data_IF_511174868604
#
_entry.id   IF_511174868604
#
_cell.length_a   1.000
_cell.length_b   1.000
_cell.length_c   1.000
_cell.angle_alpha   90.00
_cell.angle_beta   90.00
_cell.angle_gamma   90.00
#
_symmetry.space_group_name_H-M   'P 1'
#
loop_
_entity.id
_entity.type
_entity.pdbx_description
1 polymer ?
#
# COMPACT_ATOMS: atom_id res chain seq x y z
N UNK A 1 -1.48 -4.30 -8.64
CA UNK A 1 -2.02 -4.47 -7.21
C UNK A 1 -2.52 -5.72 -6.88
N UNK A 2 -3.22 -6.37 -7.67
CA UNK A 2 -3.99 -7.78 -7.22
C UNK A 2 -2.95 -9.37 -7.41
N UNK A 3 -1.82 -8.77 -8.57
CA UNK A 3 -0.86 -10.16 -8.42
C UNK A 3 -0.14 -10.09 -6.96
N UNK A 4 0.36 -8.99 -6.90
CA UNK A 4 1.10 -8.68 -4.84
C UNK A 4 0.40 -8.03 -3.90
N UNK A 5 -0.17 -7.36 -4.14
CA UNK A 5 -0.93 -7.00 -2.66
C UNK A 5 -2.34 -7.06 -2.04
N UNK A 6 -3.24 -7.72 -3.01
CA UNK A 6 -4.80 -8.16 -2.42
C UNK A 6 -4.78 -9.21 -1.40
N UNK A 7 -3.42 -10.03 -1.63
CA UNK A 7 -3.30 -10.98 -0.25
C UNK A 7 -3.13 -10.61 0.94
N UNK A 8 -2.19 -9.62 1.29
CA UNK A 8 -2.50 -8.93 2.26
C UNK A 8 -3.44 -7.95 2.57
N UNK A 9 -4.03 -7.07 1.86
CA UNK A 9 -4.64 -5.37 2.09
C UNK A 9 -5.63 -5.79 1.42
N UNK A 10 -6.77 -7.12 0.45
CA UNK A 10 -8.00 -7.33 0.13
C UNK A 10 -8.28 -6.79 -1.04
N UNK A 11 -9.17 -7.60 -1.76
CA UNK A 11 -10.12 -6.77 -2.88
C UNK A 11 -10.19 -5.79 -2.83
N UNK A 12 -10.69 -4.85 -1.85
CA UNK A 12 -10.91 -3.63 -1.84
C UNK A 12 -10.32 -2.88 -1.20
N UNK A 13 -8.56 -3.50 -1.19
CA UNK A 13 -7.44 -2.70 0.18
C UNK A 13 -7.92 -1.64 1.16
N UNK A 14 -9.28 -2.70 1.97
CA UNK A 14 -9.96 -1.86 3.51
C UNK A 14 -8.78 -2.93 4.33
N UNK A 15 -7.99 -3.58 3.63
CA UNK A 15 -7.24 -4.12 4.98
C UNK A 15 -7.54 -5.94 4.98
N UNK A 16 -8.60 -6.12 4.68
CA UNK A 16 -9.56 -7.38 5.06
C UNK A 16 -8.63 -8.40 3.77
N UNK A 17 -7.69 -8.48 3.40
CA UNK A 17 -6.91 -9.97 3.15
C UNK A 17 -6.42 -10.81 3.99
N UNK A 18 -6.64 -12.30 3.39
CA UNK A 18 -6.61 -13.59 4.19
C UNK A 18 -5.28 -14.02 4.22
N UNK A 19 -4.01 -13.17 3.82
CA UNK A 19 -2.85 -13.67 4.08
C UNK A 19 -2.76 -13.85 5.70
N UNK A 20 -2.07 -14.47 5.82
CA UNK A 20 -1.63 -14.87 7.56
C UNK A 20 -2.91 -14.87 8.65
N UNK A 21 -4.51 -15.03 7.89
CA UNK A 21 -4.97 -16.00 8.48
C UNK A 21 -5.36 -15.56 10.33
N UNK A 22 -5.59 -14.23 10.61
CA UNK A 22 -6.48 -13.96 12.18
C UNK A 22 -6.02 -14.57 13.26
N UNK A 23 -4.91 -13.30 13.58
CA UNK A 23 -4.48 -12.99 14.59
C UNK A 23 -3.54 -12.38 14.85
N UNK A 24 -2.87 -12.18 13.67
CA UNK A 24 -1.36 -11.41 13.55
C UNK A 24 -1.70 -10.12 12.40
N UNK A 25 -3.14 -9.76 11.95
CA UNK A 25 -3.08 -8.45 11.96
C UNK A 25 -3.41 -8.52 9.91
N UNK A 26 -4.20 -8.13 9.98
CA UNK A 26 -5.21 -7.81 8.18
C UNK A 26 -4.49 -6.53 7.66
N UNK A 27 -3.77 -6.56 6.86
CA UNK A 27 -2.87 -5.74 5.86
C UNK A 27 -3.36 -4.10 6.35
N UNK A 28 -2.25 -3.03 6.17
CA UNK A 28 -3.28 -1.78 6.24
C UNK A 28 -4.52 -1.78 5.50
N UNK A 29 -4.98 -1.09 6.00
CA UNK A 29 -6.46 -0.16 5.16
C UNK A 29 -6.06 1.12 4.09
N UNK A 30 -5.54 0.72 3.12
CA UNK A 30 -4.83 1.88 1.75
C UNK A 30 -5.77 2.78 1.43
N UNK A 31 -7.29 2.69 1.80
CA UNK A 31 -8.62 3.35 1.20
C UNK A 31 -8.48 4.75 2.32
N UNK A 32 -7.91 4.39 3.03
CA UNK A 32 -7.51 5.63 4.40
C UNK A 32 -6.41 5.59 4.49
N UNK A 33 -5.00 5.83 3.21
CA UNK A 33 -4.00 5.90 3.49
C UNK A 33 -3.87 7.75 3.19
N UNK A 34 -2.86 8.11 4.44
CA UNK A 34 -2.70 10.03 4.57
C UNK A 34 -1.52 9.97 4.44
N UNK A 35 -0.58 9.51 4.15
CA UNK A 35 0.93 10.33 4.28
C UNK A 35 1.31 10.79 3.14
N UNK A 36 0.50 10.54 1.34
CA UNK A 36 0.62 11.21 0.46
C UNK A 36 1.51 10.43 -0.80
N UNK A 37 1.77 10.48 -1.89
CA UNK A 37 2.03 9.86 -3.08
C UNK A 37 3.51 9.74 -2.73
N UNK A 38 4.22 10.16 -2.48
CA UNK A 38 5.91 10.42 -2.13
C UNK A 38 5.87 9.27 -0.84
N UNK A 39 5.44 9.38 -0.15
CA UNK A 39 5.66 8.33 0.81
C UNK A 39 5.12 6.54 0.91
N UNK A 40 3.92 6.95 -0.02
CA UNK A 40 3.76 5.76 -0.38
C UNK A 40 4.77 5.22 -1.72
N UNK A 41 5.20 5.74 -2.11
CA UNK A 41 6.38 5.18 -3.25
C UNK A 41 7.72 4.45 -2.31
N UNK A 42 8.13 5.40 -1.38
CA UNK A 42 9.19 5.33 -0.23
C UNK A 42 8.92 4.19 0.25
N UNK A 43 7.41 3.49 0.98
CA UNK A 43 7.45 2.87 1.36
C UNK A 43 7.08 1.27 1.03
N UNK A 44 6.41 1.45 -0.79
CA UNK A 44 6.57 0.18 -1.46
C UNK A 44 8.06 -0.24 -1.86
N UNK A 45 8.59 0.70 -2.11
CA UNK A 45 9.91 0.56 -2.44
C UNK A 45 10.85 -0.49 -1.07
N UNK A 46 10.88 0.12 0.23
CA UNK A 46 11.80 -0.12 1.04
C UNK A 46 10.95 -1.38 2.39
N UNK A 47 9.22 -1.27 1.89
CA UNK A 47 8.50 -2.07 2.38
C UNK A 47 8.26 -1.82 4.05
N UNK A 48 7.48 -2.68 4.69
CA UNK A 48 7.71 -2.12 6.09
C UNK A 48 7.92 -3.51 6.67
N UNK A 49 9.04 -4.47 6.67
CA UNK A 49 9.92 -5.38 7.19
C UNK A 49 9.17 -6.18 8.24
N UNK A 50 9.08 -4.64 9.55
CA UNK A 50 8.74 -5.20 10.94
C UNK A 50 7.26 -5.68 11.43
N UNK A 51 6.60 -5.20 9.89
CA UNK A 51 5.34 -5.27 10.03
C UNK A 51 4.62 -6.29 8.76
N UNK A 52 5.75 -7.10 7.94
CA UNK A 52 5.35 -8.13 7.33
C UNK A 52 4.83 -7.49 5.44
N UNK A 53 5.37 -6.55 5.97
CA UNK A 53 5.36 -5.93 4.02
C UNK A 53 6.37 -6.03 3.21
N UNK A 54 6.72 -7.02 2.71
CA UNK A 54 8.13 -7.23 1.58
C UNK A 54 8.41 -5.68 1.07
N UNK A 55 9.52 -5.59 0.66
CA UNK A 55 10.02 -4.57 -0.41
C UNK A 55 9.89 -4.79 -1.69
N UNK A 56 9.55 -4.00 -2.44
CA UNK A 56 9.42 -4.19 -3.68
C UNK A 56 10.56 -3.29 -4.72
N UNK A 57 11.39 -2.69 -4.52
CA UNK A 57 12.13 -2.11 -4.93
C UNK A 57 12.99 -3.13 -5.82
N UNK A 58 13.49 -3.36 -7.03
CA UNK A 58 14.22 -4.08 -7.51
C UNK A 58 13.06 -5.59 -8.04
N UNK A 59 11.98 -5.52 -7.56
CA UNK A 59 11.04 -5.93 -8.16
C UNK A 59 9.96 -6.11 -9.28
N UNK A 60 9.79 -4.38 -8.70
CA UNK A 60 8.46 -3.91 -9.82
C UNK A 60 9.33 -2.74 -10.03
N UNK A 61 9.70 -2.48 -11.50
CA UNK A 61 9.44 -0.89 -11.85
C UNK A 61 8.81 0.16 -11.28
N UNK A 62 9.59 1.20 -11.44
CA UNK A 62 9.13 2.91 -10.53
C UNK A 62 7.52 3.16 -11.32
N UNK A 63 7.47 2.91 -12.96
CA UNK A 63 6.03 2.74 -13.14
C UNK A 63 5.09 1.89 -12.91
N UNK A 64 5.74 0.64 -12.71
CA UNK A 64 4.57 -0.46 -11.87
C UNK A 64 4.29 0.23 -10.62
N UNK A 65 5.08 0.36 -9.82
CA UNK A 65 5.03 0.78 -8.25
C UNK A 65 4.03 2.08 -8.37
N UNK A 66 3.94 2.99 -9.56
CA UNK A 66 2.92 4.26 -9.74
C UNK A 66 1.60 4.26 -10.21
N UNK A 67 1.76 2.87 -11.28
CA UNK A 67 0.20 2.38 -11.59
C UNK A 67 -0.23 1.78 -10.44
N UNK A 68 0.16 0.70 -9.36
CA UNK A 68 -0.44 0.72 -8.15
C UNK A 68 -0.96 2.05 -7.46
N UNK A 69 -0.32 3.02 -7.48
CA UNK A 69 -0.49 4.08 -6.26
C UNK A 69 -1.29 4.63 -7.28
N UNK A 70 -1.89 4.84 -8.48
CA UNK A 70 -2.63 5.61 -8.80
C UNK A 70 -4.14 4.88 -9.04
N UNK A 71 -3.96 3.67 -8.89
CA UNK A 71 -5.24 2.55 -8.90
C UNK A 71 -5.93 2.61 -7.23
N UNK A 72 -4.62 2.92 -6.30
CA UNK A 72 -5.40 3.04 -4.81
C UNK A 72 -5.81 4.34 -4.97
N UNK A 73 -5.65 5.57 -5.31
CA UNK A 73 -6.42 6.60 -5.07
C UNK A 73 -7.80 6.69 -5.97
N UNK A 74 -7.89 5.83 -6.82
CA UNK A 74 -9.29 5.32 -7.27
C UNK A 74 -10.33 4.85 -6.24
N UNK A 75 -9.76 4.11 -5.10
CA UNK A 75 -10.00 3.56 -4.51
C UNK A 75 -10.11 3.93 -3.01
N UNK A 76 -9.64 5.63 -2.29
CA UNK A 76 -9.45 6.00 -1.56
C UNK A 76 -10.63 6.86 -0.74
N UNK A 77 -10.88 6.56 -0.01
CA UNK A 77 -12.13 7.18 0.85
C UNK A 77 -11.99 8.78 1.05
N UNK A 78 -13.45 9.05 0.77
CA UNK A 78 -13.45 10.70 1.38
C UNK A 78 -12.61 11.15 2.29
N UNK A 79 -11.99 12.35 2.21
CA UNK A 79 -10.53 12.61 3.34
C UNK A 79 -9.31 12.02 3.75
N UNK A 80 -8.98 10.89 2.81
CA UNK A 80 -7.59 10.24 2.41
C UNK A 80 -7.04 11.73 1.99
N UNK A 81 -5.43 11.50 1.89
CA UNK A 81 -4.38 12.36 2.24
C UNK A 81 -3.83 11.72 0.90
N UNK A 82 -4.09 11.54 -0.28
CA UNK A 82 -2.84 10.91 -1.61
C UNK A 82 -1.79 12.31 -2.25
N UNK A 83 -2.22 13.47 -1.74
CA UNK A 83 -1.14 14.61 -2.28
C UNK A 83 -0.42 15.09 -1.19
N UNK A 84 -0.05 14.46 -0.15
CA UNK A 84 0.79 14.84 0.75
C UNK A 84 2.43 15.20 0.46
N UNK A 85 3.20 15.89 0.75
CA UNK A 85 4.32 16.05 0.74
C UNK A 85 5.06 15.07 1.47
N UNK A 86 6.15 14.52 0.72
CA UNK A 86 7.12 13.68 0.85
C UNK A 86 7.70 14.31 2.65
N UNK A 87 7.08 12.98 3.15
CA UNK A 87 7.77 12.77 4.73
C UNK A 87 8.98 12.08 4.58
N UNK A 88 9.90 12.75 5.13
CA UNK A 88 11.60 11.92 5.18
C UNK A 88 11.37 10.76 6.09
N UNK A 89 10.98 9.88 6.53
CA UNK A 89 10.36 8.69 7.13
C UNK A 89 12.04 8.11 7.56
#
# INVERSE_FOLDING_TARGET
YFKWCVACHGNAADGQGTRFGGSWGYGANLTKFWRGYCDFVVIVLNGRTDKMMPPWGGVLEEEEISQVGAFLETLAAEGSNWKGRCTLL
#
